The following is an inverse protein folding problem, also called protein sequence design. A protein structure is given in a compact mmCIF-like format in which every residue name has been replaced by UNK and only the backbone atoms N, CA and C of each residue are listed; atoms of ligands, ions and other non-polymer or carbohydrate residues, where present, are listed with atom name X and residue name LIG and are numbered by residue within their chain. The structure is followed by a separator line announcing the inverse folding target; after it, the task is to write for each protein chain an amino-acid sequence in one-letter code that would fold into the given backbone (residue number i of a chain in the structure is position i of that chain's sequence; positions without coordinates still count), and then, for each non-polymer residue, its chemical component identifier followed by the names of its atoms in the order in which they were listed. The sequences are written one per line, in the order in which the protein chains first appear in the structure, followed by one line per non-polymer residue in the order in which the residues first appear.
data_IF_447755620790
#
_entry.id   IF_447755620790
#
_cell.length_a   1.000
_cell.length_b   1.000
_cell.length_c   1.000
_cell.angle_alpha   90.00
_cell.angle_beta   90.00
_cell.angle_gamma   90.00
#
_symmetry.space_group_name_H-M   'P 1'
#
loop_
_entity.id
_entity.type
_entity.pdbx_description
1 polymer ?
#
# COMPACT_ATOMS: atom_id res chain seq x y z
N UNK A 1 -7.86 2.47 44.30
CA UNK A 1 -7.11 2.72 43.20
C UNK A 1 -5.94 1.76 43.84
N UNK A 2 -5.28 1.93 44.65
CA UNK A 2 -3.62 1.15 45.33
C UNK A 2 -4.04 -0.19 44.84
N UNK A 3 -5.21 -0.70 45.78
CA UNK A 3 -5.82 -2.04 45.99
C UNK A 3 -6.22 -2.69 44.76
N UNK A 4 -6.82 -2.37 43.52
CA UNK A 4 -7.10 -2.92 42.64
C UNK A 4 -5.68 -3.33 41.41
N UNK A 5 -4.66 -2.00 41.09
CA UNK A 5 -3.89 -2.40 40.63
C UNK A 5 -2.64 -3.05 41.68
N UNK A 6 -3.12 -3.73 42.70
CA UNK A 6 -2.05 -4.59 43.54
C UNK A 6 -2.50 -5.76 42.73
N UNK A 7 -3.89 -6.05 42.83
CA UNK A 7 -4.47 -7.52 42.06
C UNK A 7 -3.96 -7.40 40.49
N UNK A 8 -3.92 -6.62 39.71
CA UNK A 8 -3.48 -6.98 38.75
C UNK A 8 -1.90 -7.28 38.57
N UNK A 9 -1.26 -6.64 39.48
CA UNK A 9 0.17 -6.92 39.61
C UNK A 9 0.39 -8.30 39.95
N UNK A 10 -0.83 -8.51 41.00
CA UNK A 10 -0.24 -10.36 41.39
C UNK A 10 -0.81 -11.11 40.17
N UNK A 11 -1.63 -11.28 39.53
CA UNK A 11 -2.20 -11.82 38.25
C UNK A 11 -1.56 -11.62 37.21
N UNK A 12 -0.27 -10.55 37.09
CA UNK A 12 0.64 -10.81 35.86
C UNK A 12 0.31 -9.52 34.81
N UNK A 13 -0.79 -8.61 35.38
CA UNK A 13 -0.97 -7.05 34.67
C UNK A 13 -0.04 -6.90 34.58
N UNK A 14 0.51 -6.20 33.78
CA UNK A 14 1.45 -5.32 33.66
C UNK A 14 1.08 -3.70 32.86
N UNK A 15 1.60 -2.73 33.02
CA UNK A 15 1.06 -1.01 32.69
C UNK A 15 2.11 -1.11 31.65
N UNK A 16 0.77 -0.25 30.75
CA UNK A 16 1.49 0.26 29.44
C UNK A 16 1.34 1.81 29.66
N UNK A 17 2.27 2.24 29.03
CA UNK A 17 2.52 3.94 29.41
C UNK A 17 2.29 4.14 27.40
N UNK A 18 1.48 4.89 27.15
CA UNK A 18 1.31 5.11 26.04
C UNK A 18 2.42 6.53 25.33
N UNK A 19 2.66 6.13 24.56
CA UNK A 19 4.49 7.31 24.25
C UNK A 19 3.41 8.93 23.62
N UNK A 20 1.91 8.29 23.64
CA UNK A 20 1.37 10.19 22.71
C UNK A 20 0.67 10.87 23.74
N UNK A 21 0.72 10.47 25.13
CA UNK A 21 0.21 11.57 26.04
C UNK A 21 0.04 13.25 26.37
N UNK A 22 1.04 13.43 24.47
CA UNK A 22 1.69 15.15 24.74
C UNK A 22 0.85 16.08 24.28
N UNK A 23 -0.26 15.55 23.87
CA UNK A 23 -0.95 16.57 23.06
C UNK A 23 -2.61 16.50 23.14
N UNK A 24 -3.55 15.96 23.56
CA UNK A 24 -4.91 16.31 24.51
C UNK A 24 -5.31 15.18 25.65
N UNK A 25 -5.34 15.50 26.57
CA UNK A 25 -6.35 15.12 27.53
C UNK A 25 -6.41 14.99 28.80
N UNK A 26 -6.80 15.88 29.71
CA UNK A 26 -6.49 16.07 31.17
C UNK A 26 -7.17 14.82 31.86
N UNK A 27 -6.68 13.58 31.61
CA UNK A 27 -6.71 12.34 32.17
C UNK A 27 -5.62 11.41 32.02
N UNK A 28 -5.02 10.82 32.83
CA UNK A 28 -4.30 10.06 32.97
C UNK A 28 -4.90 8.77 32.67
N UNK A 29 -4.96 8.60 31.68
CA UNK A 29 -5.64 7.25 31.30
C UNK A 29 -4.55 6.36 31.45
N UNK A 30 -5.22 5.22 32.39
CA UNK A 30 -3.59 3.91 32.78
C UNK A 30 -4.30 2.98 32.11
N UNK A 31 -3.91 2.04 31.72
CA UNK A 31 -3.98 0.72 30.80
C UNK A 31 -3.21 -0.35 31.08
N UNK A 32 -3.61 -1.30 31.57
CA UNK A 32 -2.85 -2.59 32.08
C UNK A 32 -3.77 -3.50 31.10
N UNK A 33 -2.31 -4.46 30.96
CA UNK A 33 -2.24 -5.95 29.67
C UNK A 33 -1.93 -7.32 30.27
N UNK A 34 -2.87 -8.05 29.96
CA UNK A 34 -2.52 -9.18 30.62
C UNK A 34 -2.65 -10.17 28.98
N UNK A 35 -1.94 -11.07 28.50
CA UNK A 35 -1.93 -12.22 26.80
C UNK A 35 -3.28 -12.44 26.85
N UNK A 36 -3.43 -13.87 28.10
CA UNK A 36 -4.96 -14.23 28.11
C UNK A 36 -6.05 -13.69 28.90
N UNK A 37 -5.56 -12.22 28.40
CA UNK A 37 -6.93 -11.52 28.63
C UNK A 37 -7.95 -10.76 27.41
N UNK A 38 -8.48 -11.12 26.68
CA UNK A 38 -9.19 -10.77 25.70
C UNK A 38 -10.40 -10.92 25.45
N UNK A 39 -10.90 -10.03 25.20
CA UNK A 39 -12.45 -9.65 25.01
C UNK A 39 -13.30 -10.79 24.17
N UNK A 40 -13.96 -11.06 24.59
CA UNK A 40 -15.11 -12.29 24.44
C UNK A 40 -14.38 -14.00 24.43
N UNK A 41 -13.14 -14.04 24.94
CA UNK A 41 -12.89 -15.10 24.96
C UNK A 41 -12.88 -15.06 26.54
N UNK A 42 -13.55 -16.02 27.03
CA UNK A 42 -13.49 -16.32 28.72
C UNK A 42 -12.64 -18.00 29.04
N UNK A 43 -12.72 -18.31 27.98
CA UNK A 43 -11.84 -19.76 28.70
C UNK A 43 -10.37 -19.26 28.67
N UNK A 44 -9.51 -18.57 28.02
CA UNK A 44 -8.18 -17.54 28.55
C UNK A 44 -8.11 -17.26 30.08
N UNK A 45 -9.32 -16.57 30.84
CA UNK A 45 -9.11 -16.27 32.26
C UNK A 45 -9.04 -17.11 33.19
N UNK A 46 -9.05 -18.64 32.83
CA UNK A 46 -8.24 -19.62 34.00
C UNK A 46 -7.10 -19.97 33.78
N UNK A 47 -6.32 -19.43 32.52
CA UNK A 47 -5.12 -19.38 32.49
C UNK A 47 -3.98 -17.92 33.13
N UNK A 48 -5.05 -17.03 34.20
CA UNK A 48 -4.84 -15.95 35.30
C UNK A 48 -4.90 -16.13 36.39
N UNK A 49 -3.28 -16.87 36.58
CA UNK A 49 -3.29 -17.15 37.93
C UNK A 49 -2.40 -16.00 39.14
N UNK A 50 -2.98 -16.18 39.58
CA UNK A 50 -1.83 -15.48 41.06
C UNK A 50 -0.77 -16.03 41.33
N UNK A 51 0.10 -14.96 41.31
CA UNK A 51 1.58 -14.99 41.80
C UNK A 51 1.67 -15.27 43.09
N UNK A 52 2.20 -16.58 43.86
CA UNK A 52 2.15 -16.91 45.16
C UNK A 52 3.62 -16.29 44.91
N UNK A 53 4.01 -15.80 46.23
CA UNK A 53 5.14 -15.34 47.14
C UNK A 53 5.50 -16.82 48.08
N UNK A 54 5.28 -17.75 47.65
CA UNK A 54 5.53 -18.96 48.50
C UNK A 54 7.23 -19.21 48.92
N UNK A 55 7.50 -18.74 50.37
CA UNK A 55 8.93 -18.99 50.33
C UNK A 55 8.87 -20.25 50.48
N UNK A 56 9.91 -20.50 49.76
CA UNK A 56 10.96 -22.23 48.97
C UNK A 56 10.01 -23.58 49.93
N UNK A 57 8.93 -23.93 48.85
CA UNK A 57 9.96 -25.51 48.68
C UNK A 57 8.66 -25.97 47.46
N UNK A 58 9.06 -26.12 46.07
CA UNK A 58 8.76 -27.38 45.98
C UNK A 58 7.64 -27.90 45.18
N UNK A 59 8.26 -27.41 43.52
CA UNK A 59 7.72 -27.66 42.59
C UNK A 59 8.25 -27.41 41.31
N UNK A 60 9.58 -28.25 41.09
CA UNK A 60 10.07 -28.28 39.73
C UNK A 60 9.22 -29.43 39.17
N UNK A 61 9.02 -29.41 37.80
CA UNK A 61 8.42 -29.90 36.94
C UNK A 61 6.76 -30.56 36.92
N UNK A 62 6.36 -29.47 35.74
CA UNK A 62 5.24 -29.91 34.52
C UNK A 62 4.24 -28.94 34.21
N UNK A 63 5.78 -28.73 33.23
CA UNK A 63 5.11 -27.98 31.67
C UNK A 63 5.69 -29.02 30.77
N UNK A 64 5.14 -29.47 29.78
CA UNK A 64 5.28 -30.52 28.93
C UNK A 64 6.03 -30.01 27.76
N UNK A 65 7.30 -30.01 28.07
CA UNK A 65 8.38 -29.59 27.51
C UNK A 65 8.11 -30.19 26.01
N UNK A 66 7.95 -31.75 25.75
CA UNK A 66 7.69 -32.17 24.31
C UNK A 66 6.79 -31.75 23.59
N UNK A 67 5.87 -31.08 23.89
CA UNK A 67 4.55 -30.75 23.01
C UNK A 67 5.04 -29.01 22.65
N UNK A 68 5.61 -28.84 23.17
CA UNK A 68 5.97 -27.29 22.52
C UNK A 68 6.99 -27.40 21.84
N UNK A 69 7.96 -28.78 21.38
CA UNK A 69 8.93 -28.89 20.61
C UNK A 69 8.42 -29.26 19.71
N UNK A 70 7.39 -29.78 19.55
CA UNK A 70 6.60 -30.42 18.40
C UNK A 70 5.78 -29.79 17.52
N UNK A 71 5.29 -28.44 18.40
CA UNK A 71 4.30 -27.52 17.67
C UNK A 71 5.55 -26.19 16.99
N UNK A 72 6.70 -25.92 18.13
CA UNK A 72 7.92 -25.36 17.26
C UNK A 72 8.41 -25.43 16.34
N UNK A 73 8.88 -26.74 15.88
CA UNK A 73 8.77 -27.37 14.38
C UNK A 73 7.83 -27.23 13.18
N UNK A 74 7.15 -27.90 13.67
CA UNK A 74 5.74 -27.26 13.09
C UNK A 74 5.46 -25.49 12.29
N UNK A 75 6.09 -24.60 13.54
CA UNK A 75 5.69 -23.48 12.93
C UNK A 75 6.94 -22.62 12.38
N UNK A 76 8.42 -23.74 12.30
CA UNK A 76 9.24 -23.37 11.92
C UNK A 76 9.04 -23.98 10.13
N UNK A 77 8.93 -24.87 10.55
CA UNK A 77 8.00 -25.50 8.75
C UNK A 77 7.61 -24.29 8.29
N UNK A 78 5.84 -24.23 8.89
CA UNK A 78 5.49 -23.09 8.38
C UNK A 78 5.79 -21.64 7.75
N UNK A 79 6.70 -21.05 8.35
CA UNK A 79 7.80 -20.33 8.28
C UNK A 79 8.67 -20.52 7.10
N UNK A 80 9.35 -21.15 6.93
CA UNK A 80 9.65 -21.66 5.92
C UNK A 80 8.73 -21.68 4.42
N UNK A 81 7.74 -22.45 4.23
CA UNK A 81 6.73 -22.69 3.58
C UNK A 81 6.43 -21.16 3.04
N UNK A 82 5.85 -20.19 4.02
CA UNK A 82 5.85 -18.83 4.15
C UNK A 82 6.58 -17.66 3.25
N UNK A 83 7.85 -18.24 3.94
CA UNK A 83 9.45 -17.41 3.02
C UNK A 83 9.42 -17.63 1.86
N UNK A 84 9.28 -19.05 0.96
CA UNK A 84 9.42 -19.45 0.10
C UNK A 84 7.94 -19.40 -0.63
N UNK A 85 7.28 -18.95 -0.47
CA UNK A 85 5.54 -18.49 -0.53
C UNK A 85 6.18 -17.17 -1.29
N UNK A 86 6.72 -16.10 -0.17
CA UNK A 86 6.87 -14.79 -0.69
C UNK A 86 7.66 -14.44 -1.23
N UNK A 87 9.20 -15.28 -1.63
CA UNK A 87 10.08 -15.25 -3.16
C UNK A 87 9.37 -15.78 -4.08
N UNK A 88 8.43 -16.47 -4.18
CA UNK A 88 7.44 -16.47 -5.21
C UNK A 88 6.94 -15.32 -5.58
N UNK A 89 5.83 -14.74 -4.77
CA UNK A 89 4.93 -13.58 -5.61
C UNK A 89 5.74 -12.55 -5.74
N UNK A 90 7.17 -12.27 -4.52
CA UNK A 90 7.79 -11.12 -5.03
C UNK A 90 8.81 -11.33 -6.41
N UNK A 91 8.91 -12.37 -7.43
CA UNK A 91 9.11 -12.85 -8.28
C UNK A 91 7.98 -12.86 -9.53
N UNK A 92 6.91 -13.02 -9.08
CA UNK A 92 5.37 -12.71 -9.65
C UNK A 92 5.27 -11.04 -9.79
N UNK A 93 5.46 -10.28 -8.85
CA UNK A 93 5.63 -9.05 -8.78
C UNK A 93 6.36 -8.11 -9.54
N UNK A 94 7.56 -8.40 -9.41
CA UNK A 94 8.09 -8.26 -10.21
C UNK A 94 8.32 -8.31 -11.69
N UNK A 95 8.22 -9.14 -11.95
CA UNK A 95 7.82 -9.93 -13.66
C UNK A 95 6.47 -8.99 -13.91
N UNK A 96 5.16 -8.67 -13.13
CA UNK A 96 4.57 -7.57 -14.01
C UNK A 96 4.75 -6.16 -13.54
N UNK A 97 5.55 -6.28 -12.85
CA UNK A 97 5.89 -4.84 -13.09
C UNK A 97 7.16 -4.24 -14.21
N UNK A 98 7.60 -5.34 -14.58
CA UNK A 98 8.18 -5.19 -15.98
C UNK A 98 7.63 -5.04 -17.09
N UNK A 99 6.62 -5.89 -17.17
CA UNK A 99 5.27 -6.06 -18.02
C UNK A 99 4.56 -4.86 -17.68
N UNK A 100 4.00 -4.32 -17.16
CA UNK A 100 3.44 -3.29 -17.07
C UNK A 100 4.15 -1.96 -17.40
N UNK A 101 5.60 -1.82 -16.92
CA UNK A 101 6.19 -0.76 -17.63
C UNK A 101 6.26 -1.08 -19.39
N UNK A 102 6.66 -2.07 -19.94
CA UNK A 102 6.97 -2.13 -20.76
C UNK A 102 5.20 -2.06 -22.07
N UNK A 103 4.42 -2.27 -21.37
CA UNK A 103 3.06 -2.02 -22.08
C UNK A 103 2.76 -0.27 -21.77
N UNK A 104 3.45 0.12 -21.01
CA UNK A 104 3.36 1.79 -20.78
C UNK A 104 4.08 2.50 -22.09
N UNK A 105 5.41 1.74 -22.57
CA UNK A 105 5.87 2.08 -23.58
C UNK A 105 5.38 1.93 -24.77
N UNK A 106 4.85 0.82 -25.08
CA UNK A 106 4.00 0.72 -26.08
C UNK A 106 2.59 1.39 -26.25
N UNK A 107 2.40 1.88 -25.37
CA UNK A 107 0.82 2.86 -25.05
C UNK A 107 1.16 4.31 -25.72
N UNK A 108 2.17 4.56 -25.10
CA UNK A 108 3.24 5.89 -25.04
C UNK A 108 3.62 5.58 -27.21
N UNK A 109 4.19 4.91 -27.27
CA UNK A 109 4.48 5.38 -28.78
C UNK A 109 3.27 5.01 -29.76
N UNK A 110 2.17 3.93 -29.25
CA UNK A 110 0.89 4.13 -30.06
C UNK A 110 0.12 5.53 -30.02
N UNK A 111 -0.34 6.56 -28.94
CA UNK A 111 -0.56 7.52 -28.50
C UNK A 111 0.32 8.21 -29.75
N UNK A 112 1.70 8.39 -29.61
CA UNK A 112 2.47 9.29 -30.67
C UNK A 112 2.10 8.79 -32.10
N UNK A 113 1.80 7.53 -32.54
CA UNK A 113 1.50 6.93 -33.88
C UNK A 113 -0.13 7.79 -34.26
N UNK A 114 -1.20 7.72 -32.86
CA UNK A 114 -2.27 8.04 -33.24
C UNK A 114 -1.97 9.75 -33.80
N UNK A 115 -1.52 10.89 -32.64
CA UNK A 115 -1.30 12.12 -32.99
C UNK A 115 -0.72 12.11 -34.78
N UNK A 116 0.09 11.61 -34.85
CA UNK A 116 1.17 11.72 -36.26
C UNK A 116 -0.37 11.41 -37.74
N UNK A 117 -1.13 10.47 -37.63
CA UNK A 117 -1.88 9.90 -38.14
C UNK A 117 -3.24 11.06 -38.22
N UNK A 118 -3.73 11.54 -37.18
CA UNK A 118 -4.57 13.18 -37.05
C UNK A 118 -3.62 13.92 -37.82
N UNK A 119 -2.72 14.35 -37.57
CA UNK A 119 -1.80 15.58 -38.27
C UNK A 119 -1.97 15.23 -39.59
N UNK A 120 -1.68 14.25 -40.43
CA UNK A 120 -1.62 13.27 -41.42
C UNK A 120 -2.92 13.71 -42.41
N UNK A 121 -4.36 12.94 -41.50
CA UNK A 121 -5.52 13.32 -41.71
C UNK A 121 -6.10 14.53 -42.15
N UNK A 122 -6.10 15.56 -40.80
CA UNK A 122 -5.76 17.08 -41.09
C UNK A 122 -5.33 17.77 -41.97
N UNK A 123 -4.19 17.39 -42.72
CA UNK A 123 -3.09 17.88 -43.56
C UNK A 123 -4.23 17.61 -45.06
N UNK A 124 -4.50 16.02 -44.99
CA UNK A 124 -5.62 15.57 -46.30
C UNK A 124 -6.98 16.94 -46.36
N UNK A 125 -7.62 17.01 -44.98
CA UNK A 125 -8.59 17.61 -45.58
C UNK A 125 -8.53 18.85 -45.73
N UNK A 126 -7.06 20.01 -45.18
CA UNK A 126 -7.07 21.04 -45.72
C UNK A 126 -6.48 20.78 -47.31
N UNK A 127 -5.89 19.96 -47.60
CA UNK A 127 -5.50 19.55 -49.43
C UNK A 127 -6.79 19.40 -50.02
N UNK A 128 -7.50 18.66 -49.26
CA UNK A 128 -8.95 18.45 -50.10
C UNK A 128 -9.79 20.12 -50.18
N UNK A 129 -9.75 20.65 -49.30
CA UNK A 129 -10.45 22.13 -48.90
C UNK A 129 -9.60 23.33 -49.95
N UNK A 130 -8.67 22.94 -50.11
CA UNK A 130 -7.82 24.00 -50.92
C UNK A 130 -7.85 23.41 -52.48
N UNK A 131 -7.89 22.03 -52.78
CA UNK A 131 -8.73 21.27 -54.09
C UNK A 131 -9.71 21.92 -54.54
N UNK A 132 -10.77 21.30 -53.53
CA UNK A 132 -12.10 21.92 -53.96
C UNK A 132 -12.32 22.70 -54.05
N UNK A 133 -12.04 23.76 -53.69
CA UNK A 133 -12.32 25.67 -53.26
C UNK A 133 -11.45 26.02 -54.47
N UNK A 134 -10.87 25.95 -55.29
CA UNK A 134 -10.94 26.82 -56.26
C UNK A 134 -11.91 26.83 -57.22
N UNK A 135 -12.82 26.52 -57.35
CA UNK A 135 -14.62 27.17 -57.52
C UNK A 135 -15.43 27.89 -57.12
N UNK A 136 -14.88 27.64 -55.61
CA UNK A 136 -16.27 28.74 -54.56
C UNK A 136 -15.52 30.24 -54.95
N UNK A 137 -14.28 30.66 -54.45
CA UNK A 137 -13.76 31.77 -54.29
C UNK A 137 -13.40 32.29 -54.92
N UNK A 138 -13.67 31.66 -57.23
CA UNK A 138 -13.00 32.73 -58.27
C UNK A 138 -14.41 33.74 -58.23
N UNK A 139 -15.56 33.91 -57.17
CA UNK A 139 -16.19 35.18 -57.12
C UNK A 139 -15.41 35.99 -55.94
N UNK A 140 -15.49 37.17 -56.05
CA UNK A 140 -14.72 38.16 -55.56
C UNK A 140 -13.48 38.40 -54.81
N UNK A 141 -12.93 39.14 -55.67
CA UNK A 141 -11.72 40.23 -54.97
C UNK A 141 -10.80 39.66 -54.08
N UNK A 142 -9.24 40.01 -54.68
CA UNK A 142 -8.25 40.38 -53.33
C UNK A 142 -7.13 39.83 -52.89
N UNK A 143 -5.96 39.85 -53.58
CA UNK A 143 -4.69 39.09 -53.12
C UNK A 143 -4.34 40.46 -51.70
N UNK A 144 -4.39 39.45 -50.65
CA UNK A 144 -2.91 39.67 -49.96
C UNK A 144 -2.90 38.31 -48.67
N UNK A 145 -1.85 37.41 -49.58
CA UNK A 145 -1.05 36.62 -48.33
C UNK A 145 -0.81 37.33 -46.93
N UNK A 146 -0.74 37.06 -46.36
CA UNK A 146 -0.24 36.71 -44.86
C UNK A 146 0.05 35.46 -44.11
N UNK A 147 1.28 34.54 -44.46
CA UNK A 147 1.32 33.35 -43.43
C UNK A 147 2.33 34.28 -42.55
N UNK A 148 1.58 33.62 -40.83
CA UNK A 148 3.17 33.15 -40.08
C UNK A 148 2.51 31.34 -40.19
N UNK A 149 2.79 31.27 -40.30
CA UNK A 149 3.36 29.22 -39.64
C UNK A 149 4.31 28.78 -38.13
N UNK A 150 3.23 29.21 -37.65
CA UNK A 150 4.12 29.18 -36.13
C UNK A 150 3.47 27.75 -35.74
N UNK A 151 4.52 27.05 -35.87
CA UNK A 151 4.38 25.79 -35.01
C UNK A 151 4.50 25.71 -33.84
N UNK A 152 3.56 25.77 -32.54
CA UNK A 152 3.98 26.37 -31.42
C UNK A 152 4.38 25.10 -30.76
N UNK A 153 5.62 24.72 -30.88
CA UNK A 153 6.09 23.49 -29.83
C UNK A 153 5.91 24.06 -28.58
N UNK A 154 4.89 23.19 -27.67
CA UNK A 154 4.98 23.62 -26.24
C UNK A 154 5.41 22.19 -25.68
N UNK A 155 6.73 21.93 -25.27
CA UNK A 155 6.74 20.62 -24.48
C UNK A 155 6.26 20.65 -23.33
N UNK A 156 6.41 19.58 -22.96
CA UNK A 156 6.29 19.11 -21.16
C UNK A 156 4.96 19.93 -20.23
N UNK A 157 3.91 19.65 -20.15
CA UNK A 157 3.03 19.23 -18.80
C UNK A 157 3.64 17.96 -18.52
N UNK A 158 4.17 17.97 -17.12
CA UNK A 158 4.52 16.54 -16.06
C UNK A 158 3.22 17.34 -15.26
N UNK A 159 2.14 16.22 -15.17
CA UNK A 159 1.46 16.48 -13.98
C UNK A 159 1.34 14.80 -13.75
N UNK A 160 2.07 14.50 -12.56
CA UNK A 160 2.24 13.72 -11.11
C UNK A 160 1.10 12.94 -11.12
N UNK A 161 1.21 11.40 -11.51
CA UNK A 161 0.81 10.08 -11.47
C UNK A 161 1.48 9.81 -9.45
N UNK A 162 1.05 10.29 -8.82
CA UNK A 162 1.40 9.65 -7.14
C UNK A 162 -0.10 8.55 -7.44
N UNK A 163 0.94 7.26 -6.94
CA UNK A 163 0.46 6.24 -6.60
C UNK A 163 0.53 4.54 -7.98
#
# INVERSE_FOLDING_TARGET
MSSFIRQLNMYGFHKISLLNSSITNDKVEVEFVHPYFQRDEPGLLGNIKRKVTTSRHNSEKNVPEVANQDQLSKLMADVKYLHNRQAQVDVVINNLKRENSVLWRELAVLRQKHQKQIQIVNKLIQFLLTVVQPSTRRSGLGVKRRYPLMLNENPEKKTEEQF
#
